data_IF_963506917891
#
_entry.id   IF_963506917891
#
_cell.length_a   1.000
_cell.length_b   1.000
_cell.length_c   1.000
_cell.angle_alpha   90.00
_cell.angle_beta   90.00
_cell.angle_gamma   90.00
#
_symmetry.space_group_name_H-M   'P 1'
#
loop_
_entity.id
_entity.type
_entity.pdbx_description
1 polymer ?
#
# COMPACT_ATOMS: atom_id res chain seq x y z
N UNK A 1 -7.64 24.13 9.54
CA UNK A 1 -8.58 25.40 10.70
C UNK A 1 -7.93 26.54 11.31
N UNK A 2 -8.12 27.52 10.49
CA UNK A 2 -7.89 28.86 10.99
C UNK A 2 -8.81 29.56 12.30
N UNK A 3 -7.83 29.42 13.53
CA UNK A 3 -8.43 30.48 14.92
C UNK A 3 -9.44 31.82 14.48
N UNK A 4 -10.65 31.94 14.99
CA UNK A 4 -11.27 33.15 14.80
C UNK A 4 -10.10 34.18 15.32
N UNK A 5 -9.58 34.38 15.97
CA UNK A 5 -8.63 35.82 16.11
C UNK A 5 -7.22 35.46 15.33
N UNK A 6 -6.83 34.62 14.55
CA UNK A 6 -6.27 34.99 14.10
C UNK A 6 -5.35 35.97 13.62
N UNK A 7 -5.60 37.02 13.20
CA UNK A 7 -5.48 38.58 12.79
C UNK A 7 -4.87 39.40 14.12
N UNK A 8 -5.39 39.05 15.30
CA UNK A 8 -4.94 39.71 16.79
C UNK A 8 -3.62 38.90 16.88
N UNK A 9 -3.84 37.58 16.59
CA UNK A 9 -2.85 36.61 16.80
C UNK A 9 -1.14 36.79 16.37
N UNK A 10 -1.54 37.07 14.73
CA UNK A 10 -0.32 37.69 13.77
C UNK A 10 0.49 38.68 14.26
N UNK A 11 -0.71 39.65 14.16
CA UNK A 11 0.10 40.72 15.06
C UNK A 11 0.94 40.47 16.65
N UNK A 12 0.78 39.70 17.17
CA UNK A 12 1.42 39.00 18.23
C UNK A 12 3.04 38.42 18.46
N UNK A 13 2.62 37.77 17.15
CA UNK A 13 3.83 37.05 16.76
C UNK A 13 3.73 35.67 17.23
N UNK A 14 1.92 35.04 17.36
CA UNK A 14 1.81 33.53 17.92
C UNK A 14 0.60 33.20 17.18
N UNK A 15 0.04 33.66 15.93
CA UNK A 15 -0.43 33.06 15.16
C UNK A 15 -0.26 30.84 15.29
N UNK A 16 -0.93 30.17 15.01
CA UNK A 16 -1.08 29.03 14.53
C UNK A 16 -2.43 28.53 14.25
N UNK A 17 -1.87 27.60 13.07
CA UNK A 17 -2.89 27.06 11.72
C UNK A 17 -2.97 25.60 11.81
N UNK A 18 -3.76 24.81 12.32
CA UNK A 18 -3.65 23.63 12.21
C UNK A 18 -4.03 22.82 10.83
N UNK A 19 -3.57 21.88 10.37
CA UNK A 19 -3.70 21.63 8.83
C UNK A 19 -4.66 19.74 9.44
N UNK A 20 -5.29 19.47 8.86
CA UNK A 20 -5.64 18.02 9.41
C UNK A 20 -6.00 17.27 8.50
N UNK A 21 -4.95 16.28 7.71
CA UNK A 21 -4.96 15.50 6.65
C UNK A 21 -5.60 14.00 7.19
N UNK A 22 -5.81 13.55 6.37
CA UNK A 22 -6.19 12.47 6.14
C UNK A 22 -4.72 11.69 6.13
N UNK A 23 -4.48 10.47 6.84
CA UNK A 23 -3.33 9.64 6.80
C UNK A 23 -3.78 8.46 6.79
N UNK A 24 -5.28 7.78 5.93
CA UNK A 24 -5.30 6.38 5.79
C UNK A 24 -4.67 5.45 4.95
N UNK A 25 -4.41 6.52 3.30
CA UNK A 25 -2.99 5.92 3.15
C UNK A 25 -1.98 7.11 3.43
N UNK A 26 -0.64 6.38 3.25
CA UNK A 26 0.53 6.84 3.94
C UNK A 26 1.41 7.84 2.86
N UNK A 27 0.79 7.17 1.28
CA UNK A 27 1.83 7.85 0.34
C UNK A 27 0.97 8.90 -0.15
N UNK A 28 -0.49 9.47 -0.03
CA UNK A 28 -1.29 10.49 -0.34
C UNK A 28 -1.10 11.44 0.85
N UNK A 29 -0.99 10.87 2.26
CA UNK A 29 -0.94 11.49 3.13
C UNK A 29 0.32 12.74 3.65
N UNK A 30 1.67 11.70 3.31
CA UNK A 30 2.95 12.07 2.91
C UNK A 30 3.11 13.35 1.98
N UNK A 31 2.00 13.03 0.68
CA UNK A 31 2.43 14.06 0.06
C UNK A 31 1.51 15.01 0.29
N UNK A 32 0.42 14.86 0.38
CA UNK A 32 -0.35 16.33 1.14
C UNK A 32 0.33 17.10 2.40
N UNK A 33 0.98 16.65 2.83
CA UNK A 33 1.81 17.44 4.09
C UNK A 33 2.95 17.89 3.49
N UNK A 34 2.76 17.06 2.47
CA UNK A 34 4.81 17.81 1.98
C UNK A 34 4.56 19.21 1.18
N UNK A 35 3.44 19.27 0.06
CA UNK A 35 2.91 19.66 -0.84
C UNK A 35 2.22 21.18 -0.12
N UNK A 36 1.47 20.64 1.39
CA UNK A 36 0.87 21.75 2.21
C UNK A 36 2.23 22.80 2.67
N UNK A 37 3.15 22.19 3.40
CA UNK A 37 4.47 22.60 4.19
C UNK A 37 5.58 23.57 3.22
N UNK A 38 5.05 23.25 1.84
CA UNK A 38 6.18 23.85 0.16
C UNK A 38 5.19 25.23 0.29
N UNK A 39 3.58 25.30 0.15
CA UNK A 39 2.97 26.03 -0.12
C UNK A 39 3.24 27.02 0.98
N UNK A 40 2.97 26.39 2.41
CA UNK A 40 3.39 27.34 3.64
C UNK A 40 4.45 28.41 3.61
N UNK A 41 5.21 27.55 3.21
CA UNK A 41 6.93 28.20 2.94
C UNK A 41 7.07 29.35 2.33
N UNK A 42 6.98 28.58 0.93
CA UNK A 42 6.86 30.09 0.41
C UNK A 42 6.14 30.95 -0.04
N UNK A 43 4.84 30.75 0.61
CA UNK A 43 3.96 32.20 0.94
C UNK A 43 4.49 32.68 2.10
N UNK A 44 5.79 32.33 3.32
CA UNK A 44 5.73 32.83 3.92
C UNK A 44 6.87 33.82 3.90
N UNK A 45 7.60 32.67 2.80
CA UNK A 45 8.96 33.45 2.40
C UNK A 45 8.64 34.61 1.65
N UNK A 46 7.96 34.91 1.02
CA UNK A 46 7.55 36.24 -0.21
C UNK A 46 6.89 37.43 0.48
N UNK A 47 6.00 36.82 1.76
CA UNK A 47 5.91 37.80 2.44
C UNK A 47 6.71 38.64 3.78
N UNK A 48 8.11 37.86 3.99
CA UNK A 48 8.88 38.29 4.77
C UNK A 48 9.88 39.11 3.61
N UNK A 49 10.00 39.05 2.07
CA UNK A 49 10.75 39.06 1.31
C UNK A 49 10.20 40.73 0.86
N UNK A 50 8.43 40.73 0.88
CA UNK A 50 8.30 41.95 0.69
C UNK A 50 8.49 42.71 1.47
N UNK A 51 7.92 42.52 2.98
CA UNK A 51 8.64 43.57 4.03
C UNK A 51 9.62 43.80 4.54
N UNK A 52 10.54 42.27 3.68
CA UNK A 52 12.25 43.35 4.10
C UNK A 52 12.28 44.46 3.12
N UNK A 53 11.81 44.53 1.58
CA UNK A 53 12.40 45.28 0.83
C UNK A 53 11.43 46.61 0.92
N UNK A 54 10.56 46.78 2.04
CA UNK A 54 9.40 47.85 2.08
C UNK A 54 10.31 48.40 3.46
N UNK A 55 11.13 47.75 4.52
CA UNK A 55 11.51 48.38 5.63
C UNK A 55 13.10 48.21 6.13
N UNK A 56 13.41 47.73 4.75
CA UNK A 56 15.68 48.00 5.22
C UNK A 56 15.81 47.10 5.64
N UNK A 57 15.32 46.31 6.76
CA UNK A 57 15.83 45.49 7.68
C UNK A 57 16.31 44.00 7.28
N UNK A 58 17.46 43.60 7.51
CA UNK A 58 18.15 42.17 7.15
C UNK A 58 16.91 41.68 7.66
N UNK A 59 16.77 40.76 6.74
CA UNK A 59 15.65 39.30 6.98
C UNK A 59 16.09 38.71 8.03
N UNK A 60 15.66 38.23 9.07
CA UNK A 60 16.81 37.03 9.72
C UNK A 60 16.62 35.90 9.20
N UNK A 61 17.93 34.88 9.02
CA UNK A 61 17.92 34.01 8.45
C UNK A 61 16.81 32.85 9.28
N UNK A 62 15.61 33.28 9.91
CA UNK A 62 15.09 32.09 10.42
C UNK A 62 13.98 31.46 9.68
N UNK A 63 13.65 30.16 9.73
CA UNK A 63 12.80 29.58 8.83
C UNK A 63 11.13 30.62 9.11
N UNK A 64 10.54 30.96 8.13
CA UNK A 64 9.26 31.78 8.62
C UNK A 64 8.12 31.28 9.04
N UNK A 65 7.76 30.04 9.33
CA UNK A 65 7.19 28.98 9.58
C UNK A 65 7.61 27.63 10.02
N UNK A 66 7.17 27.80 11.43
CA UNK A 66 7.42 26.52 12.13
C UNK A 66 6.58 25.55 12.24
N UNK A 67 6.59 23.99 11.54
CA UNK A 67 6.00 23.21 10.95
C UNK A 67 5.94 22.18 11.78
N UNK A 68 5.18 21.99 12.82
CA UNK A 68 5.29 20.63 13.79
C UNK A 68 3.79 19.57 13.07
N UNK A 69 4.24 18.87 12.62
CA UNK A 69 3.29 17.34 12.01
C UNK A 69 3.51 16.55 13.03
N UNK A 70 2.42 16.35 13.58
CA UNK A 70 1.87 14.89 14.38
C UNK A 70 0.99 13.79 14.11
N UNK A 71 1.70 12.62 13.55
CA UNK A 71 1.07 11.82 13.30
C UNK A 71 0.30 10.72 14.03
N UNK A 72 -1.31 10.82 14.14
CA UNK A 72 -1.83 9.90 15.23
C UNK A 72 -1.68 8.56 15.20
N UNK A 73 -1.38 7.70 14.20
CA UNK A 73 -1.46 6.33 13.80
C UNK A 73 0.15 5.59 14.93
N UNK A 74 0.89 6.45 13.87
CA UNK A 74 2.47 6.06 14.41
C UNK A 74 3.05 7.34 14.37
N UNK A 75 3.25 7.80 15.96
CA UNK A 75 3.84 9.31 16.29
C UNK A 75 5.21 8.75 16.33
N UNK A 76 6.32 7.81 16.14
CA UNK A 76 7.11 7.07 15.92
C UNK A 76 7.38 7.47 14.57
N UNK A 77 6.92 7.25 13.71
CA UNK A 77 7.28 6.76 12.06
C UNK A 77 8.15 5.72 12.26
N UNK A 78 7.93 4.70 13.08
CA UNK A 78 8.62 3.08 13.40
C UNK A 78 8.21 2.34 11.42
N UNK A 79 8.58 2.47 10.88
CA UNK A 79 9.00 2.04 9.55
C UNK A 79 8.33 0.42 9.21
N UNK A 80 8.98 0.01 10.47
CA UNK A 80 8.31 -1.55 10.18
C UNK A 80 6.14 -1.63 10.15
N UNK A 81 5.99 -0.95 10.83
CA UNK A 81 4.37 -0.82 10.96
C UNK A 81 4.07 -0.58 9.92
N UNK A 82 4.55 0.11 8.69
CA UNK A 82 3.82 0.18 7.22
C UNK A 82 4.27 -0.96 6.43
N UNK A 83 5.88 -1.09 6.04
CA UNK A 83 6.16 -1.93 5.61
C UNK A 83 6.27 -3.32 5.88
N UNK A 84 6.35 -4.01 6.68
CA UNK A 84 6.13 -5.41 6.96
C UNK A 84 5.12 -5.89 6.64
N UNK A 85 3.77 -5.41 6.89
CA UNK A 85 2.49 -5.48 6.22
C UNK A 85 2.50 -5.92 4.80
N UNK A 86 2.71 -4.53 4.21
CA UNK A 86 2.85 -4.54 2.89
C UNK A 86 3.35 -5.25 2.04
N UNK A 87 5.10 -5.64 2.22
CA UNK A 87 5.89 -6.63 1.58
C UNK A 87 5.47 -7.79 1.90
N UNK A 88 4.90 -8.52 3.26
CA UNK A 88 4.52 -9.83 3.20
C UNK A 88 2.86 -10.25 1.99
N UNK A 89 2.50 -8.66 2.25
CA UNK A 89 1.11 -8.99 1.29
C UNK A 89 1.27 -9.08 -0.25
N UNK A 90 2.42 -8.36 -0.44
CA UNK A 90 2.85 -8.57 -1.85
C UNK A 90 3.62 -9.89 -2.46
N UNK A 91 4.32 -10.48 -1.39
CA UNK A 91 4.75 -12.23 -1.23
C UNK A 91 4.00 -12.33 -1.75
N UNK A 92 2.85 -12.41 -0.91
CA UNK A 92 1.42 -13.55 -0.82
C UNK A 92 0.65 -12.99 -1.95
N UNK A 93 0.47 -12.05 -2.61
CA UNK A 93 0.12 -11.93 -4.28
C UNK A 93 0.75 -12.45 -4.82
N UNK A 94 2.34 -12.49 -5.13
CA UNK A 94 2.98 -12.86 -6.08
C UNK A 94 3.30 -14.11 -6.18
N UNK A 95 2.97 -15.19 -4.91
CA UNK A 95 2.86 -16.44 -4.64
C UNK A 95 1.84 -17.23 -5.07
N UNK A 96 0.54 -16.75 -4.35
CA UNK A 96 -0.66 -17.30 -5.17
C UNK A 96 -0.76 -16.72 -6.43
N UNK A 97 -0.25 -15.71 -7.34
CA UNK A 97 -0.69 -15.48 -8.30
C UNK A 97 0.11 -15.97 -9.27
N UNK A 98 1.49 -16.43 -9.34
CA UNK A 98 2.87 -16.98 -9.59
C UNK A 98 2.05 -18.73 -9.75
N UNK A 99 1.53 -19.05 -8.60
CA UNK A 99 2.03 -20.29 -8.00
C UNK A 99 0.41 -20.89 -9.40
N UNK A 100 -0.42 -20.30 -9.27
CA UNK A 100 -1.82 -20.44 -9.90
C UNK A 100 -1.53 -20.36 -11.49
N UNK A 101 -0.95 -19.05 -12.06
CA UNK A 101 -0.73 -19.10 -13.02
C UNK A 101 0.41 -20.51 -13.45
N UNK A 102 1.33 -20.78 -13.25
CA UNK A 102 2.39 -22.16 -13.38
C UNK A 102 1.45 -23.36 -13.41
N UNK A 103 0.66 -23.01 -12.35
CA UNK A 103 -0.13 -24.45 -12.33
C UNK A 103 -0.57 -25.22 -13.79
N UNK A 104 -1.95 -23.97 -14.19
CA UNK A 104 -2.19 -24.26 -15.70
C UNK A 104 -1.31 -24.20 -16.68
N UNK A 105 -0.45 -23.60 -16.62
CA UNK A 105 0.46 -23.35 -17.86
C UNK A 105 1.48 -24.60 -18.14
N UNK A 106 2.13 -25.33 -16.79
CA UNK A 106 2.84 -26.32 -17.01
C UNK A 106 2.30 -27.33 -17.39
N UNK A 107 0.51 -27.55 -17.29
CA UNK A 107 0.00 -28.60 -18.03
C UNK A 107 -0.20 -28.75 -19.46
N UNK A 108 -0.35 -27.59 -20.21
CA UNK A 108 -0.30 -26.74 -20.98
C UNK A 108 1.12 -27.28 -21.96
N UNK A 109 2.10 -26.85 -20.99
CA UNK A 109 3.24 -27.08 -21.78
C UNK A 109 3.71 -28.65 -22.03
N UNK A 110 3.35 -29.23 -20.69
CA UNK A 110 3.44 -30.89 -20.65
C UNK A 110 2.80 -31.25 -21.98
N UNK A 111 1.59 -30.50 -22.32
CA UNK A 111 0.32 -31.54 -23.00
C UNK A 111 -0.35 -32.24 -23.08
N UNK A 112 -0.46 -31.78 -21.39
CA UNK A 112 -1.32 -33.04 -20.22
C UNK A 112 -3.41 -31.96 -20.35
N UNK A 113 -3.03 -30.78 -20.61
CA UNK A 113 -4.54 -30.39 -21.04
C UNK A 113 -5.29 -31.30 -22.25
N UNK A 114 -4.76 -31.89 -23.20
CA UNK A 114 -5.37 -32.75 -23.98
C UNK A 114 -5.97 -34.10 -24.08
N UNK A 115 -4.77 -34.72 -22.65
CA UNK A 115 -5.38 -36.05 -21.84
C UNK A 115 -6.59 -35.50 -20.79
N UNK A 116 -6.40 -34.29 -20.20
CA UNK A 116 -7.52 -33.75 -19.22
C UNK A 116 -9.34 -33.66 -19.77
N UNK A 117 -9.06 -33.14 -21.04
CA UNK A 117 -10.15 -32.69 -21.86
C UNK A 117 -10.92 -34.34 -22.00
N UNK A 118 -10.34 -35.33 -22.47
CA UNK A 118 -10.61 -36.28 -22.25
C UNK A 118 -11.30 -37.40 -21.54
N UNK A 119 -10.78 -36.74 -20.25
CA UNK A 119 -11.60 -37.29 -18.72
C UNK A 119 -13.09 -36.93 -18.98
N UNK A 120 -13.46 -37.69 -18.07
CA UNK A 120 -15.30 -36.93 -17.66
C UNK A 120 -15.44 -36.27 -16.82
N UNK A 121 -14.19 -35.53 -16.25
CA UNK A 121 -14.36 -34.28 -15.51
C UNK A 121 -14.29 -33.14 -16.10
N UNK A 122 -15.35 -32.46 -15.22
CA UNK A 122 -15.61 -30.83 -15.95
C UNK A 122 -14.36 -29.75 -15.87
N UNK A 123 -14.12 -29.04 -16.35
CA UNK A 123 -13.45 -27.97 -16.50
C UNK A 123 -13.37 -27.06 -15.44
N UNK A 124 -14.17 -26.93 -14.82
CA UNK A 124 -14.25 -26.14 -13.26
C UNK A 124 -14.12 -26.62 -12.18
N UNK A 125 -14.22 -28.48 -12.18
CA UNK A 125 -13.97 -28.93 -11.16
C UNK A 125 -12.21 -29.21 -11.06
N UNK A 126 -12.03 -29.44 -11.92
CA UNK A 126 -10.23 -29.52 -12.18
C UNK A 126 -9.41 -28.12 -11.73
N UNK A 127 -10.40 -27.13 -12.31
CA UNK A 127 -9.82 -25.92 -11.54
C UNK A 127 -9.81 -25.56 -10.14
N UNK A 128 -11.24 -25.76 -9.50
CA UNK A 128 -11.21 -25.58 -8.13
C UNK A 128 -10.55 -26.99 -7.35
N UNK A 129 -10.56 -27.97 -7.33
CA UNK A 129 -9.74 -28.47 -7.25
C UNK A 129 -7.95 -28.43 -7.12
N UNK A 130 -7.38 -27.39 -7.99
CA UNK A 130 -5.84 -27.16 -8.14
C UNK A 130 -5.95 -25.54 -7.41
N UNK A 131 -6.88 -25.42 -7.51
CA UNK A 131 -6.62 -23.97 -6.93
C UNK A 131 -7.13 -23.85 -5.52
N UNK A 132 -7.39 -24.68 -4.92
CA UNK A 132 -7.99 -24.98 -3.49
C UNK A 132 -6.90 -25.64 -2.24
N UNK A 133 -5.36 -25.93 -2.81
CA UNK A 133 -4.13 -26.45 -1.88
C UNK A 133 -3.75 -24.95 -1.87
N UNK A 134 -3.60 -23.57 -3.31
CA UNK A 134 -3.19 -22.50 -2.75
C UNK A 134 -4.32 -21.50 -2.22
N UNK A 135 -5.63 -21.43 -2.02
CA UNK A 135 -6.26 -20.88 -1.19
C UNK A 135 -6.00 -21.16 -0.20
N UNK A 136 -6.08 -22.75 -0.01
CA UNK A 136 -5.61 -23.03 1.74
C UNK A 136 -3.86 -21.48 2.18
N UNK A 137 -3.10 -22.38 1.08
CA UNK A 137 -1.68 -22.30 1.44
C UNK A 137 -1.78 -20.28 1.84
N UNK A 138 -2.63 -19.80 1.28
CA UNK A 138 -2.51 -18.12 1.26
C UNK A 138 -3.53 -17.93 2.84
N UNK A 139 -4.28 -18.68 2.91
CA UNK A 139 -4.92 -18.26 4.38
C UNK A 139 -3.67 -19.02 5.71
N UNK A 140 -3.20 -19.99 5.51
CA UNK A 140 -1.89 -20.16 6.30
C UNK A 140 -0.55 -18.48 6.43
N UNK A 141 -0.46 -18.43 5.30
CA UNK A 141 0.29 -17.43 5.19
C UNK A 141 -0.02 -15.84 6.01
N UNK A 142 -1.44 -15.95 5.69
CA UNK A 142 -2.11 -14.87 6.52
C UNK A 142 -2.10 -14.72 7.62
N UNK A 143 -2.26 -16.09 8.47
CA UNK A 143 -2.16 -16.23 10.13
C UNK A 143 -0.36 -16.16 10.09
N UNK A 144 0.48 -16.75 9.34
CA UNK A 144 2.05 -16.39 9.47
C UNK A 144 2.20 -14.98 9.57
N UNK A 145 2.04 -14.31 8.69
CA UNK A 145 1.76 -12.63 8.41
C UNK A 145 1.21 -12.03 10.20
N UNK A 146 0.52 -12.33 10.64
CA UNK A 146 -0.34 -12.21 11.96
C UNK A 146 0.53 -11.94 13.14
N UNK A 147 1.15 -13.48 13.13
CA UNK A 147 1.62 -14.01 13.75
C UNK A 147 3.15 -13.31 13.83
N UNK A 148 4.15 -13.27 13.11
CA UNK A 148 5.25 -12.68 12.97
C UNK A 148 5.26 -11.01 12.86
N UNK A 149 4.26 -10.73 12.17
CA UNK A 149 4.28 -9.10 12.25
C UNK A 149 4.15 -8.86 14.04
N UNK A 150 3.03 -9.58 14.44
CA UNK A 150 2.68 -8.79 15.84
C UNK A 150 3.39 -9.09 17.09
N UNK A 151 4.16 -10.55 16.89
CA UNK A 151 5.44 -11.07 17.90
C UNK A 151 6.75 -10.78 17.71
N UNK A 152 6.91 -10.73 16.23
CA UNK A 152 8.59 -10.42 16.04
C UNK A 152 8.64 -8.94 15.62
N UNK A 153 7.63 -7.67 14.67
CA UNK A 153 7.63 -6.81 14.66
C UNK A 153 7.31 -6.08 15.58
N UNK A 154 6.39 -6.39 16.43
CA UNK A 154 5.91 -5.82 17.11
C UNK A 154 4.53 -4.93 16.26
N UNK A 155 3.98 -5.10 15.60
CA UNK A 155 3.26 -4.31 14.36
C UNK A 155 1.97 -4.44 15.32
N UNK A 156 1.19 -3.71 15.89
CA UNK A 156 0.08 -3.48 16.92
C UNK A 156 -1.11 -3.96 15.91
N UNK A 157 -2.03 -4.89 15.74
CA UNK A 157 -3.12 -5.47 15.05
C UNK A 157 -4.27 -5.14 16.20
N UNK A 158 -4.41 -3.31 15.36
CA UNK A 158 -5.99 -2.97 16.31
C UNK A 158 -7.25 -2.98 15.34
N UNK A 159 -8.07 -4.18 15.47
CA UNK A 159 -9.26 -4.16 15.34
C UNK A 159 -9.66 -5.66 15.57
N UNK A 160 -10.88 -6.46 14.90
CA UNK A 160 -11.14 -7.49 14.78
C UNK A 160 -10.71 -8.38 14.00
N UNK A 161 -10.03 -9.62 14.51
CA UNK A 161 -9.14 -10.67 13.66
C UNK A 161 -9.79 -11.44 12.40
N UNK A 162 -10.98 -11.55 12.60
CA UNK A 162 -11.90 -12.29 11.88
C UNK A 162 -12.13 -11.24 10.89
N UNK A 163 -12.44 -9.59 10.76
CA UNK A 163 -12.53 -8.74 9.49
C UNK A 163 -10.97 -8.59 8.60
N UNK A 164 -10.04 -8.97 9.51
CA UNK A 164 -8.89 -8.98 8.58
C UNK A 164 -8.81 -10.29 7.64
N UNK A 165 -9.52 -11.45 7.94
CA UNK A 165 -9.53 -13.20 7.36
C UNK A 165 -10.24 -13.00 7.05
N UNK A 166 -11.33 -11.88 6.70
CA UNK A 166 -12.72 -11.77 5.69
C UNK A 166 -11.95 -10.84 4.40
N UNK A 167 -11.19 -9.90 5.03
CA UNK A 167 -10.48 -9.08 3.74
C UNK A 167 -9.66 -9.72 3.45
N UNK A 168 -8.51 -10.67 3.86
CA UNK A 168 -7.47 -11.45 3.27
C UNK A 168 -8.34 -13.02 2.58
N UNK A 169 -9.36 -13.17 2.49
CA UNK A 169 -10.11 -14.18 1.90
C UNK A 169 -10.45 -13.66 0.72
N UNK A 170 -10.88 -12.17 0.99
CA UNK A 170 -11.18 -11.78 -0.92
C UNK A 170 -9.99 -11.13 -1.41
N UNK A 171 -8.79 -10.67 -0.62
CA UNK A 171 -7.72 -10.60 -1.29
C UNK A 171 -6.65 -11.80 -2.15
N UNK A 172 -6.91 -13.00 -1.36
CA UNK A 172 -7.07 -14.34 -2.01
C UNK A 172 -7.77 -14.97 -3.29
N UNK A 173 -8.84 -14.67 -2.85
CA UNK A 173 -9.94 -15.17 -4.13
C UNK A 173 -9.32 -14.30 -5.44
N UNK A 174 -9.13 -12.73 -5.63
CA UNK A 174 -8.22 -11.88 -5.98
C UNK A 174 -7.60 -12.05 -6.62
N UNK A 175 -6.42 -12.63 -6.34
CA UNK A 175 -5.00 -12.73 -6.40
C UNK A 175 -4.89 -14.40 -7.23
N UNK A 176 -5.72 -15.32 -6.82
CA UNK A 176 -5.92 -16.39 -7.43
C UNK A 176 -6.70 -16.42 -9.09
N UNK A 177 -7.79 -15.56 -9.03
CA UNK A 177 -8.32 -15.02 -9.89
C UNK A 177 -7.25 -14.19 -11.43
N UNK A 178 -6.45 -12.84 -10.74
CA UNK A 178 -5.77 -12.69 -11.60
C UNK A 178 -4.43 -13.63 -11.93
N UNK A 179 -4.08 -14.76 -10.95
CA UNK A 179 -3.08 -15.66 -11.83
C UNK A 179 -3.83 -16.78 -12.87
N UNK A 180 -5.12 -17.23 -12.36
CA UNK A 180 -5.49 -17.94 -13.62
C UNK A 180 -6.07 -16.99 -14.66
N UNK A 181 -5.95 -15.67 -14.60
CA UNK A 181 -6.42 -14.74 -15.84
C UNK A 181 -4.82 -14.60 -16.78
N UNK A 182 -3.80 -14.51 -15.98
CA UNK A 182 -3.01 -14.85 -16.54
C UNK A 182 -2.22 -16.11 -17.39
N UNK A 183 -2.67 -16.72 -16.61
CA UNK A 183 -2.27 -18.52 -17.30
C UNK A 183 -3.03 -18.25 -18.65
N UNK A 184 -4.15 -17.40 -18.96
CA UNK A 184 -5.28 -17.52 -20.19
C UNK A 184 -3.83 -17.01 -21.50
N UNK A 185 -3.16 -15.77 -20.97
CA UNK A 185 -1.94 -15.22 -21.79
C UNK A 185 -1.22 -16.09 -22.11
N UNK A 186 -0.15 -16.85 -21.07
CA UNK A 186 0.74 -17.35 -21.21
C UNK A 186 0.41 -18.97 -21.81
N UNK A 187 1.73 -18.95 -22.36
CA UNK A 187 1.75 -20.04 -23.33
C UNK A 187 3.13 -21.55 -22.34
N UNK A 188 3.88 -20.42 -21.98
CA UNK A 188 5.04 -20.66 -20.95
C UNK A 188 5.03 -20.61 -19.90
N UNK A 189 5.51 -21.11 -18.73
CA UNK A 189 5.35 -20.99 -17.35
C UNK A 189 6.46 -19.84 -17.28
N UNK A 190 7.31 -19.47 -17.85
CA UNK A 190 8.31 -18.04 -17.81
C UNK A 190 7.31 -16.76 -18.61
N UNK A 191 6.68 -17.39 -19.61
CA UNK A 191 5.57 -15.83 -19.89
C UNK A 191 4.66 -16.24 -19.02
N UNK A 192 3.66 -16.81 -18.07
CA UNK A 192 3.27 -16.62 -16.87
C UNK A 192 3.82 -15.85 -15.70
N UNK A 193 4.94 -15.89 -15.65
CA UNK A 193 6.12 -15.50 -14.44
C UNK A 193 5.98 -13.61 -14.78
N UNK A 194 6.37 -13.72 -16.22
CA UNK A 194 6.07 -12.28 -16.59
C UNK A 194 5.19 -11.78 -16.79
N UNK A 195 4.10 -12.61 -16.67
CA UNK A 195 2.80 -11.78 -17.01
C UNK A 195 2.04 -11.54 -15.77
N UNK A 196 2.66 -12.22 -14.45
CA UNK A 196 1.83 -11.94 -13.17
C UNK A 196 3.32 -10.77 -12.76
N UNK A 197 4.42 -10.58 -13.35
CA UNK A 197 5.20 -9.47 -12.43
C UNK A 197 4.85 -8.23 -13.08
N UNK A 198 4.29 -8.28 -14.57
CA UNK A 198 3.50 -7.37 -15.11
C UNK A 198 2.52 -6.70 -14.02
N UNK A 199 1.35 -7.12 -14.29
CA UNK A 199 0.17 -7.21 -13.30
C UNK A 199 0.63 -6.59 -11.77
N UNK A 200 2.33 -6.91 -11.81
CA UNK A 200 2.37 -7.04 -9.86
C UNK A 200 2.98 -5.42 -9.89
N UNK A 201 3.80 -4.95 -10.85
CA UNK A 201 4.57 -3.79 -10.94
C UNK A 201 3.59 -2.40 -10.64
N UNK A 202 1.92 -2.43 -11.30
CA UNK A 202 1.88 -1.36 -10.57
C UNK A 202 1.08 -0.93 -9.32
N UNK A 203 0.80 -2.30 -8.93
CA UNK A 203 0.87 -2.78 -7.69
C UNK A 203 1.78 -2.25 -6.40
N UNK A 204 2.82 -1.94 -7.02
CA UNK A 204 3.97 -2.00 -5.67
C UNK A 204 3.97 -0.05 -5.92
N UNK A 205 3.89 0.47 -7.02
CA UNK A 205 4.22 2.43 -7.28
C UNK A 205 3.03 2.89 -6.76
N UNK A 206 1.45 2.51 -6.76
CA UNK A 206 0.21 2.55 -6.56
C UNK A 206 0.46 3.04 -5.07
#
# INVERSE_FOLDING_TARGET
>A
IIPPDYDIRLLEGKAQVSLVLDGSDATVGGTALSVAKLIGQSYATKILSEQTALTGRQAAFAPPLDVRTQVWYNPDLIAAYFNVPGVIGMILYFITALLTASAVVRERERGTIEQLIVTPIRSWELVVGKILPYAILAFIDTLEILVIGHWWFGVPVRGHVGLVFLLSGLFVISSLGIGLFASTIANTQQEAFITVMITMLPSIFL
#
